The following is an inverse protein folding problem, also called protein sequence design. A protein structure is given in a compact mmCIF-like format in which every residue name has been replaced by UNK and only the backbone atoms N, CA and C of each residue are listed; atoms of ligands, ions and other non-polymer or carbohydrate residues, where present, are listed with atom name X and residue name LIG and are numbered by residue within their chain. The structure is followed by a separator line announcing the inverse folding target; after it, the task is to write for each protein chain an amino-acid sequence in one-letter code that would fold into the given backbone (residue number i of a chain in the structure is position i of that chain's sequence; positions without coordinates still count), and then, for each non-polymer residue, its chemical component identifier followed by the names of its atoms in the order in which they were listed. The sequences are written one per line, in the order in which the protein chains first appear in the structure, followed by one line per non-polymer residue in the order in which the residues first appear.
data_IF_676222799049
#
_entry.id   IF_676222799049
#
_cell.length_a   1.000
_cell.length_b   1.000
_cell.length_c   1.000
_cell.angle_alpha   90.00
_cell.angle_beta   90.00
_cell.angle_gamma   90.00
#
_symmetry.space_group_name_H-M   'P 1'
#
loop_
_entity.id
_entity.type
_entity.pdbx_description
1 polymer ?
#
# COMPACT_ATOMS: atom_id res chain seq x y z
N UNK A 1 42.06 -13.33 6.08
CA UNK A 1 41.73 -12.65 7.36
C UNK A 1 40.18 -12.47 7.33
N UNK A 2 39.43 -12.71 7.98
CA UNK A 2 38.26 -11.53 8.37
C UNK A 2 38.27 -10.40 8.56
N UNK A 3 38.31 -8.87 8.14
CA UNK A 3 38.68 -7.71 8.94
C UNK A 3 37.43 -8.01 10.31
N UNK A 4 37.30 -7.87 11.00
CA UNK A 4 36.31 -7.56 11.81
C UNK A 4 36.18 -6.05 12.14
N UNK A 5 35.35 -5.07 12.18
CA UNK A 5 34.90 -3.88 11.73
C UNK A 5 33.76 -4.15 12.77
N UNK A 6 34.22 -2.43 14.28
CA UNK A 6 33.38 -2.35 15.09
C UNK A 6 31.92 -1.54 14.62
N UNK A 7 30.58 -1.76 15.30
CA UNK A 7 29.82 -1.60 15.03
C UNK A 7 29.81 0.12 15.30
N UNK A 8 30.29 0.16 16.66
CA UNK A 8 30.32 1.20 16.81
C UNK A 8 31.22 2.50 16.58
N UNK A 9 31.74 1.73 15.30
CA UNK A 9 32.83 2.78 14.49
C UNK A 9 31.99 3.25 13.40
N UNK A 10 30.92 2.33 12.38
CA UNK A 10 30.26 2.06 11.77
C UNK A 10 28.96 3.52 12.61
N UNK A 11 28.59 2.67 13.59
CA UNK A 11 27.85 3.96 14.08
C UNK A 11 28.12 5.23 14.09
N UNK A 12 29.47 5.65 14.80
CA UNK A 12 30.22 7.08 14.40
C UNK A 12 30.16 7.69 13.25
N UNK A 13 30.89 6.51 12.56
CA UNK A 13 30.73 7.23 11.12
C UNK A 13 29.82 7.40 10.33
N UNK A 14 28.55 7.34 10.39
CA UNK A 14 27.08 7.65 9.84
C UNK A 14 26.50 8.77 10.82
N UNK A 15 26.41 8.67 11.83
CA UNK A 15 26.42 10.15 11.93
C UNK A 15 27.48 11.82 11.86
N UNK A 16 29.15 10.92 11.94
CA UNK A 16 29.74 11.98 11.17
C UNK A 16 29.30 12.45 10.05
N UNK A 17 29.28 11.29 9.23
CA UNK A 17 28.59 11.69 7.63
C UNK A 17 27.17 12.80 7.78
N UNK A 18 26.56 12.19 8.95
CA UNK A 18 25.04 13.45 8.51
C UNK A 18 25.33 15.08 8.99
N UNK A 19 26.39 15.01 10.28
CA UNK A 19 26.34 16.30 10.51
C UNK A 19 27.80 16.94 10.21
N UNK A 20 28.38 16.67 9.22
CA UNK A 20 29.52 16.47 8.44
C UNK A 20 30.53 17.37 9.20
N UNK A 21 30.77 17.43 10.71
CA UNK A 21 31.56 17.77 11.86
C UNK A 21 31.77 16.67 13.37
N UNK A 22 32.78 16.55 13.28
CA UNK A 22 33.06 15.60 14.50
C UNK A 22 32.63 16.12 15.50
N UNK A 23 32.70 17.69 16.08
CA UNK A 23 31.81 18.03 17.05
C UNK A 23 30.44 17.46 17.43
N UNK A 24 29.62 18.38 16.78
CA UNK A 24 28.52 18.21 16.47
C UNK A 24 28.32 16.18 16.37
N UNK A 25 29.15 15.43 15.86
CA UNK A 25 28.67 13.93 15.95
C UNK A 25 29.22 13.61 17.43
N UNK A 26 29.98 14.49 17.94
CA UNK A 26 30.36 13.91 19.32
C UNK A 26 29.10 14.28 20.49
N UNK A 27 28.28 15.24 20.23
CA UNK A 27 27.21 16.27 21.43
C UNK A 27 26.40 14.66 20.74
N UNK A 28 25.85 14.65 19.73
CA UNK A 28 25.10 13.11 19.34
C UNK A 28 25.25 12.47 19.39
N UNK A 29 26.65 11.44 19.67
CA UNK A 29 26.78 10.36 20.06
C UNK A 29 27.08 10.64 21.58
N UNK A 30 26.98 11.62 22.57
CA UNK A 30 27.28 12.10 24.04
C UNK A 30 28.85 11.09 24.31
N UNK A 31 29.70 11.72 23.10
CA UNK A 31 31.30 11.24 23.81
C UNK A 31 32.19 12.07 23.34
N UNK A 32 33.45 12.29 23.44
CA UNK A 32 34.00 13.18 23.44
C UNK A 32 34.68 13.51 21.60
N UNK A 33 34.72 15.06 21.37
CA UNK A 33 35.35 14.90 20.04
C UNK A 33 36.54 14.18 19.52
N UNK A 34 37.64 13.49 20.45
CA UNK A 34 38.72 12.95 20.40
C UNK A 34 38.01 11.71 19.89
N UNK A 35 37.17 10.86 21.04
CA UNK A 35 36.76 9.55 20.88
C UNK A 35 36.37 10.04 19.26
N UNK A 36 35.70 10.21 19.00
CA UNK A 36 34.93 10.62 17.53
C UNK A 36 35.90 10.46 16.41
N UNK A 37 36.92 11.68 16.60
CA UNK A 37 38.10 11.18 15.57
C UNK A 37 39.09 10.22 15.64
N UNK A 38 39.22 9.40 16.94
CA UNK A 38 40.08 8.24 17.32
C UNK A 38 39.47 7.06 16.44
N UNK A 39 37.64 6.92 16.71
CA UNK A 39 37.27 5.94 16.00
C UNK A 39 36.98 5.98 14.51
N UNK A 40 36.76 7.18 13.67
CA UNK A 40 37.02 7.16 12.76
C UNK A 40 38.68 7.50 11.73
N UNK A 41 39.44 7.20 12.48
CA UNK A 41 40.83 6.80 12.06
C UNK A 41 41.09 5.36 12.22
N UNK A 42 40.77 4.89 13.60
CA UNK A 42 40.78 3.55 13.35
C UNK A 42 39.81 2.69 11.81
N UNK A 43 38.68 3.33 11.75
CA UNK A 43 38.04 2.78 10.81
C UNK A 43 38.39 3.04 9.61
N UNK A 44 39.34 4.10 9.11
CA UNK A 44 39.99 4.33 8.02
C UNK A 44 41.09 3.46 7.94
N UNK A 45 42.35 3.42 8.90
CA UNK A 45 43.12 2.28 8.99
C UNK A 45 42.82 1.08 8.79
N UNK A 46 41.61 0.48 9.17
CA UNK A 46 41.03 -0.78 9.28
C UNK A 46 40.59 -0.95 7.64
N UNK A 47 40.10 0.11 7.01
CA UNK A 47 39.74 0.43 4.95
C UNK A 47 41.20 -0.06 4.97
N UNK A 48 41.73 1.10 4.83
CA UNK A 48 42.82 1.23 4.11
C UNK A 48 42.65 2.60 2.81
N UNK A 49 41.78 3.34 3.60
CA UNK A 49 41.39 4.02 2.50
C UNK A 49 40.48 5.59 3.83
N UNK A 50 41.00 6.58 3.31
CA UNK A 50 40.23 7.52 3.81
C UNK A 50 38.93 8.16 3.84
N UNK A 51 37.68 8.39 4.67
CA UNK A 51 36.53 8.43 4.59
C UNK A 51 35.85 10.07 4.45
N UNK A 52 37.09 10.48 5.16
CA UNK A 52 36.58 12.46 5.03
C UNK A 52 37.86 12.93 4.59
N UNK A 53 37.40 14.12 3.84
CA UNK A 53 38.61 14.85 3.74
C UNK A 53 38.35 16.17 4.88
N UNK A 54 39.40 16.98 5.14
CA UNK A 54 39.40 18.30 6.00
C UNK A 54 39.41 19.63 5.12
N UNK A 55 38.55 20.27 5.16
CA UNK A 55 37.92 21.68 4.85
C UNK A 55 38.84 22.57 6.11
N UNK A 56 38.85 24.19 5.59
CA UNK A 56 39.14 25.14 6.01
C UNK A 56 37.98 25.20 7.49
N UNK A 57 36.79 24.80 6.76
CA UNK A 57 35.38 24.66 7.92
C UNK A 57 35.00 23.13 7.68
N UNK A 58 34.86 22.27 8.54
CA UNK A 58 33.93 21.19 8.79
C UNK A 58 35.33 20.13 7.82
N UNK A 59 34.32 19.11 7.57
CA UNK A 59 34.60 17.96 6.65
C UNK A 59 34.02 17.34 5.54
N UNK A 60 34.24 16.94 4.44
CA UNK A 60 33.81 16.32 3.54
C UNK A 60 33.70 15.25 2.81
N UNK A 61 32.85 14.31 3.14
CA UNK A 61 32.87 12.44 2.68
C UNK A 61 33.90 12.30 1.31
N UNK A 62 34.99 12.06 1.17
CA UNK A 62 35.38 11.33 0.05
C UNK A 62 34.62 10.58 -0.98
N UNK A 63 34.90 9.57 -2.00
CA UNK A 63 34.05 9.00 -2.64
C UNK A 63 33.52 7.47 -1.94
N UNK A 64 35.41 7.60 -1.05
CA UNK A 64 35.03 5.91 -0.59
C UNK A 64 33.89 6.23 0.95
N UNK A 65 33.82 7.03 1.13
CA UNK A 65 33.51 7.59 2.22
C UNK A 65 31.68 8.11 1.99
N UNK A 66 31.28 9.00 0.87
CA UNK A 66 29.93 8.56 0.12
C UNK A 66 29.35 7.10 -0.45
N UNK A 67 30.10 6.49 -0.61
CA UNK A 67 29.92 4.76 -0.81
C UNK A 67 29.47 3.92 0.40
N UNK A 68 30.67 3.98 1.48
CA UNK A 68 29.94 3.61 2.74
C UNK A 68 28.99 4.28 3.55
N UNK A 69 28.33 5.38 2.82
CA UNK A 69 27.00 5.78 4.06
C UNK A 69 26.22 5.58 3.48
N UNK A 70 25.73 5.11 2.32
CA UNK A 70 24.62 4.73 1.60
C UNK A 70 24.56 3.13 2.27
N UNK A 71 25.70 2.37 2.51
CA UNK A 71 25.27 1.18 2.88
C UNK A 71 25.20 1.18 4.03
N UNK A 72 26.32 1.85 5.40
CA UNK A 72 26.26 1.58 6.61
C UNK A 72 24.61 2.06 6.88
N UNK A 73 23.93 3.88 6.34
CA UNK A 73 23.05 3.96 6.73
C UNK A 73 21.93 2.81 6.80
N UNK A 74 21.66 2.19 5.59
CA UNK A 74 20.66 0.89 5.41
C UNK A 74 20.99 0.14 6.40
N UNK A 75 21.84 -0.51 6.73
CA UNK A 75 22.68 -1.48 7.73
C UNK A 75 22.08 -0.82 9.11
N UNK A 76 22.59 -0.30 9.31
CA UNK A 76 22.14 0.30 10.78
C UNK A 76 20.61 0.61 10.75
N UNK A 77 20.17 1.47 10.08
CA UNK A 77 18.64 0.97 10.37
C UNK A 77 18.03 -0.47 10.16
N UNK A 78 18.32 -1.30 9.65
CA UNK A 78 17.78 -2.81 9.61
C UNK A 78 18.38 -3.01 10.97
N UNK A 79 19.15 -2.78 11.52
CA UNK A 79 19.99 -3.36 13.06
C UNK A 79 18.98 -2.71 14.28
N UNK A 80 18.17 -1.60 13.67
CA UNK A 80 17.74 -0.63 14.75
C UNK A 80 15.96 -1.19 14.74
N UNK A 81 15.72 -1.58 13.49
CA UNK A 81 13.80 -2.16 13.12
C UNK A 81 14.63 -4.06 14.33
N UNK A 82 15.46 -4.48 13.69
CA UNK A 82 15.88 -5.70 14.47
C UNK A 82 15.88 -5.60 16.19
N UNK A 83 16.24 -4.66 16.48
CA UNK A 83 16.58 -4.11 17.64
C UNK A 83 14.82 -4.20 18.51
N UNK A 84 13.97 -3.04 17.50
CA UNK A 84 12.91 -2.77 17.87
C UNK A 84 12.00 -3.96 17.64
N UNK A 85 12.19 -4.98 16.95
CA UNK A 85 11.06 -5.80 16.87
C UNK A 85 11.48 -6.47 17.72
N UNK A 86 12.84 -6.92 18.47
CA UNK A 86 13.40 -7.76 19.56
C UNK A 86 12.74 -7.55 20.72
N UNK A 87 12.38 -6.13 20.77
CA UNK A 87 12.02 -5.37 22.59
C UNK A 87 10.22 -5.79 22.08
N UNK A 88 9.89 -5.75 20.92
CA UNK A 88 8.02 -5.88 20.73
C UNK A 88 7.72 -7.15 21.18
N UNK A 89 8.70 -8.22 20.85
CA UNK A 89 7.65 -9.61 21.11
C UNK A 89 7.65 -10.36 22.53
N UNK A 90 8.20 -9.00 23.42
CA UNK A 90 7.39 -9.41 24.69
C UNK A 90 5.80 -8.58 25.04
N UNK A 91 5.34 -7.44 24.13
CA UNK A 91 4.05 -7.13 24.09
C UNK A 91 3.42 -7.40 23.26
N UNK A 92 1.45 -8.06 23.78
CA UNK A 92 0.84 -8.02 22.81
C UNK A 92 0.93 -7.83 21.82
N UNK A 93 0.48 -9.26 20.73
CA UNK A 93 0.43 -9.63 19.26
C UNK A 93 -0.04 -8.38 18.63
N UNK A 94 0.52 -6.88 18.41
CA UNK A 94 0.65 -5.94 17.63
C UNK A 94 0.75 -6.07 16.24
N UNK A 95 -0.52 -5.98 15.04
CA UNK A 95 -0.12 -5.77 13.81
C UNK A 95 -0.43 -4.73 13.14
N UNK A 96 0.65 -4.34 12.84
CA UNK A 96 0.75 -2.63 11.86
C UNK A 96 0.48 -3.27 10.17
N UNK A 97 -1.11 -2.77 9.61
CA UNK A 97 -1.22 -3.42 8.03
C UNK A 97 -1.54 -1.85 7.58
N UNK A 98 -0.99 -1.52 6.56
CA UNK A 98 -0.96 -0.66 5.07
C UNK A 98 -2.20 -1.25 4.52
N UNK A 99 -3.35 -0.40 3.89
CA UNK A 99 -4.17 -0.70 3.51
C UNK A 99 -4.49 0.46 2.14
N UNK A 100 -4.77 0.16 1.33
CA UNK A 100 -5.60 1.39 0.17
C UNK A 100 -6.54 1.92 0.67
N UNK A 101 -7.10 3.18 0.60
CA UNK A 101 -8.52 4.06 1.24
C UNK A 101 -9.65 3.63 0.98
N UNK A 102 -9.84 3.27 0.03
CA UNK A 102 -11.26 2.90 -0.85
C UNK A 102 -11.50 1.36 -0.03
N UNK A 103 -10.54 0.19 -0.34
CA UNK A 103 -10.83 -1.15 0.19
C UNK A 103 -11.05 -1.04 2.02
N UNK A 104 -10.14 -0.19 2.53
CA UNK A 104 -10.64 0.19 4.00
C UNK A 104 -12.10 0.32 4.21
N UNK A 105 -11.87 1.37 3.72
CA UNK A 105 -13.39 2.16 4.10
C UNK A 105 -14.63 1.32 4.00
N UNK A 106 -14.77 0.99 2.57
CA UNK A 106 -15.61 -0.13 1.84
C UNK A 106 -15.90 -1.59 1.88
N UNK A 107 -14.57 -2.31 2.72
CA UNK A 107 -14.86 -3.59 2.52
C UNK A 107 -14.21 -4.01 3.54
N UNK A 108 -13.16 -3.47 4.01
CA UNK A 108 -12.52 -4.25 5.46
C UNK A 108 -13.14 -3.74 6.76
N UNK A 109 -13.13 -2.32 6.75
CA UNK A 109 -13.72 -1.55 8.61
C UNK A 109 -15.38 -2.49 8.55
N UNK A 110 -16.08 -2.82 7.57
CA UNK A 110 -17.28 -3.71 8.32
C UNK A 110 -16.93 -4.80 8.55
N UNK A 111 -16.19 -5.31 8.11
CA UNK A 111 -15.73 -6.76 9.04
C UNK A 111 -14.47 -6.87 9.96
N UNK A 112 -14.28 -5.77 10.44
CA UNK A 112 -13.12 -5.57 11.65
C UNK A 112 -14.02 -6.55 12.81
N UNK A 113 -14.93 -6.56 13.12
CA UNK A 113 -15.90 -6.78 14.44
C UNK A 113 -15.58 -8.52 14.37
N UNK A 114 -15.47 -9.04 13.34
CA UNK A 114 -15.65 -10.73 13.13
C UNK A 114 -14.66 -10.73 13.50
N UNK A 115 -12.64 -9.57 12.85
CA UNK A 115 -11.93 -10.18 13.48
C UNK A 115 -11.43 -10.05 14.88
N UNK A 116 -11.86 -9.22 15.29
CA UNK A 116 -11.47 -9.07 16.67
C UNK A 116 -12.34 -9.66 17.71
N UNK A 117 -13.31 -10.44 17.18
CA UNK A 117 -13.94 -11.32 18.00
C UNK A 117 -13.09 -12.71 17.87
N UNK A 118 -12.49 -12.76 17.28
CA UNK A 118 -11.72 -14.33 16.23
C UNK A 118 -10.42 -13.96 17.52
N UNK A 119 -9.81 -12.74 17.33
CA UNK A 119 -8.42 -12.85 17.73
C UNK A 119 -8.34 -11.49 18.62
N UNK A 120 -9.47 -11.67 19.89
CA UNK A 120 -9.47 -10.43 20.69
C UNK A 120 -7.90 -10.37 21.17
N UNK A 121 -6.60 -10.91 21.60
CA UNK A 121 -5.77 -10.45 21.59
C UNK A 121 -4.50 -9.91 20.79
N UNK A 122 -5.22 -10.00 19.65
CA UNK A 122 -4.30 -9.05 18.80
C UNK A 122 -4.68 -7.82 18.84
N UNK A 123 -3.74 -6.90 18.93
CA UNK A 123 -3.85 -5.40 18.61
C UNK A 123 -3.67 -4.97 17.08
N UNK A 124 -4.47 -4.51 16.17
CA UNK A 124 -4.58 -4.21 14.91
C UNK A 124 -4.84 -2.84 14.38
N UNK A 125 -3.11 -2.24 13.93
CA UNK A 125 -2.86 -0.82 13.28
C UNK A 125 -3.41 -0.54 12.51
N UNK A 126 -4.54 0.29 11.58
CA UNK A 126 -4.59 0.54 10.08
C UNK A 126 -3.67 1.11 9.97
N UNK A 127 -2.80 1.37 8.84
CA UNK A 127 -2.21 2.93 8.19
C UNK A 127 -2.87 2.56 6.71
N UNK A 128 -3.57 4.03 6.32
CA UNK A 128 -4.33 3.95 4.97
C UNK A 128 -2.97 4.88 3.85
N UNK A 129 -2.79 4.28 2.81
CA UNK A 129 -2.32 4.71 1.72
C UNK A 129 -2.45 3.63 0.70
N UNK A 130 -2.18 5.07 -0.79
CA UNK A 130 -2.51 4.29 -1.73
C UNK A 130 -1.26 3.62 -2.49
N UNK A 131 -0.42 4.14 -2.21
CA UNK A 131 1.05 3.93 -2.69
C UNK A 131 1.90 2.20 -2.36
N UNK A 132 2.36 1.50 -2.58
CA UNK A 132 3.17 0.25 -1.89
C UNK A 132 3.91 0.80 -0.47
N UNK A 133 3.43 0.36 0.73
CA UNK A 133 4.47 0.52 1.88
C UNK A 133 5.73 0.08 1.64
N UNK A 134 6.99 1.86 2.23
CA UNK A 134 7.97 1.23 2.43
C UNK A 134 8.37 0.77 3.80
N UNK A 135 8.39 -0.91 3.57
CA UNK A 135 8.62 -1.52 4.72
C UNK A 135 9.99 -1.60 5.37
N UNK A 136 10.91 -0.71 4.69
CA UNK A 136 12.35 -0.13 5.10
C UNK A 136 12.00 0.68 6.68
N UNK A 137 11.09 1.58 5.93
CA UNK A 137 10.78 3.11 6.44
C UNK A 137 9.51 3.15 7.65
N UNK A 138 8.69 1.88 7.30
CA UNK A 138 7.61 2.04 8.51
C UNK A 138 7.79 0.95 9.11
N UNK A 139 6.65 0.98 10.56
CA UNK A 139 6.53 0.40 11.13
C UNK A 139 5.53 -0.83 11.14
N UNK A 140 5.62 -1.49 9.06
CA UNK A 140 4.39 -1.69 8.34
C UNK A 140 4.71 -3.47 8.67
N UNK A 141 4.19 -4.23 9.17
CA UNK A 141 3.84 -5.53 9.14
C UNK A 141 3.66 -5.86 7.60
N UNK A 142 2.28 -5.84 6.92
CA UNK A 142 1.80 -6.08 5.59
C UNK A 142 1.19 -5.02 5.23
N UNK A 143 0.79 -4.89 3.90
CA UNK A 143 -0.08 -4.27 3.17
C UNK A 143 -0.71 -4.55 2.29
N UNK A 144 -2.21 -4.64 2.40
CA UNK A 144 -3.21 -4.80 1.65
C UNK A 144 -3.28 -4.35 0.32
N UNK A 145 -2.44 -4.83 -0.73
CA UNK A 145 -2.23 -3.70 -2.04
C UNK A 145 -3.48 -4.20 -3.36
N UNK A 146 -3.41 -3.38 -4.33
CA UNK A 146 -3.89 -3.54 -5.33
C UNK A 146 -3.16 -3.36 -6.69
N UNK A 147 -2.89 -4.54 -7.11
CA UNK A 147 -1.14 -4.84 -8.26
C UNK A 147 -0.83 -5.75 -8.82
N UNK A 148 -0.07 -5.89 -9.67
CA UNK A 148 0.26 -7.02 -10.78
C UNK A 148 0.81 -8.47 -9.89
N UNK A 149 0.88 -8.33 -8.60
CA UNK A 149 1.35 -9.48 -7.82
C UNK A 149 2.89 -9.45 -7.61
N UNK A 150 3.45 -8.94 -8.55
CA UNK A 150 5.12 -9.11 -8.70
C UNK A 150 5.40 -7.44 -7.55
N UNK A 151 6.09 -8.08 -6.61
CA UNK A 151 6.51 -7.16 -5.55
C UNK A 151 8.08 -7.76 -5.45
N UNK A 152 9.22 -6.59 -6.37
CA UNK A 152 10.90 -7.20 -5.62
C UNK A 152 11.15 -7.70 -3.97
N UNK A 153 11.56 -8.57 -3.77
CA UNK A 153 11.57 -9.11 -2.48
C UNK A 153 10.75 -8.89 -1.38
N UNK A 154 9.87 -9.07 -1.34
CA UNK A 154 8.86 -9.18 -0.86
C UNK A 154 8.21 -10.87 -1.44
N UNK A 155 7.19 -10.83 -0.50
CA UNK A 155 5.69 -12.11 -0.42
C UNK A 155 4.31 -11.04 -0.53
N UNK A 156 4.09 -12.49 -1.54
CA UNK A 156 2.57 -11.66 -1.86
C UNK A 156 1.77 -12.66 -2.03
N UNK A 157 0.75 -12.76 -1.33
CA UNK A 157 -0.49 -13.91 -0.97
C UNK A 157 -1.58 -13.39 -1.57
N UNK A 158 -1.90 -14.12 -3.06
CA UNK A 158 -3.14 -13.94 -3.48
C UNK A 158 -4.31 -13.90 -2.67
N UNK A 159 -5.38 -12.48 -2.81
CA UNK A 159 -6.89 -12.37 -1.97
C UNK A 159 -7.95 -12.48 -2.76
N UNK A 160 -8.09 -11.78 -3.80
CA UNK A 160 -8.98 -11.90 -5.09
C UNK A 160 -8.90 -10.91 -6.44
N UNK A 161 -9.15 -11.70 -6.94
CA UNK A 161 -9.98 -10.74 -8.57
C UNK A 161 -10.58 -9.72 -8.08
N UNK A 162 -10.73 -8.41 -8.75
CA UNK A 162 -11.78 -7.70 -8.53
C UNK A 162 -12.35 -7.23 -10.17
N UNK A 163 -13.85 -6.69 -9.99
CA UNK A 163 -14.58 -6.98 -11.38
C UNK A 163 -15.33 -5.24 -11.09
N UNK A 164 -15.50 -4.52 -12.64
CA UNK A 164 -15.91 -3.20 -12.41
C UNK A 164 -17.20 -3.46 -13.14
N UNK A 165 -18.32 -2.35 -13.25
CA UNK A 165 -19.62 -2.98 -13.58
C UNK A 165 -20.67 -1.50 -13.06
N UNK A 166 -21.31 -1.15 -14.26
CA UNK A 166 -22.05 0.33 -14.18
C UNK A 166 -22.93 0.12 -12.85
N UNK A 167 -22.91 1.15 -11.93
CA UNK A 167 -23.62 1.00 -10.97
C UNK A 167 -24.72 2.56 -10.79
N UNK A 168 -25.73 2.75 -10.02
CA UNK A 168 -26.35 4.04 -10.28
C UNK A 168 -27.60 3.35 -8.97
N UNK A 169 -28.05 4.87 -8.61
CA UNK A 169 -29.07 5.00 -7.28
C UNK A 169 -30.60 4.64 -8.02
N UNK A 170 -30.92 3.58 -7.13
CA UNK A 170 -32.23 3.01 -7.48
C UNK A 170 -33.62 3.68 -8.23
N UNK A 171 -33.09 4.95 -7.38
CA UNK A 171 -34.38 6.08 -8.00
C UNK A 171 -34.26 6.27 -9.78
N UNK A 172 -32.84 5.92 -9.97
CA UNK A 172 -32.96 6.19 -11.93
C UNK A 172 -33.90 5.50 -12.31
N UNK A 173 -33.85 4.16 -11.75
CA UNK A 173 -34.77 2.83 -12.28
C UNK A 173 -36.51 3.14 -12.46
N UNK A 174 -36.75 4.32 -11.46
CA UNK A 174 -38.56 4.19 -10.86
C UNK A 174 -38.97 3.98 -12.85
N UNK A 175 -40.16 3.35 -12.67
CA UNK A 175 -40.43 3.09 -13.94
C UNK A 175 -40.20 2.84 -15.25
N UNK A 176 -39.30 1.65 -15.29
CA UNK A 176 -38.28 1.69 -16.42
C UNK A 176 -38.34 -0.10 -15.78
N UNK A 177 -38.98 -0.94 -16.54
CA UNK A 177 -38.85 -2.23 -16.83
C UNK A 177 -37.78 -3.01 -16.52
N UNK A 178 -36.50 -2.18 -18.11
CA UNK A 178 -35.73 -2.97 -18.58
C UNK A 178 -34.84 -1.60 -18.72
N UNK A 179 -33.76 -0.79 -17.76
CA UNK A 179 -33.63 -0.07 -18.55
C UNK A 179 -31.39 -0.05 -19.38
N UNK A 180 -32.19 0.35 -20.49
CA UNK A 180 -30.61 0.05 -21.47
C UNK A 180 -29.67 1.23 -21.08
N UNK A 181 -28.60 0.41 -20.66
CA UNK A 181 -27.54 1.78 -20.28
C UNK A 181 -27.49 3.18 -21.12
N UNK A 182 -27.37 2.31 -22.60
CA UNK A 182 -27.52 3.43 -23.99
C UNK A 182 -28.32 4.85 -23.30
N UNK A 183 -29.72 4.21 -22.72
CA UNK A 183 -30.46 4.83 -22.42
C UNK A 183 -30.42 6.23 -21.51
N UNK A 184 -30.29 5.46 -20.03
CA UNK A 184 -29.85 6.18 -18.89
C UNK A 184 -28.48 7.41 -19.41
N UNK A 185 -27.35 6.68 -20.10
CA UNK A 185 -26.43 7.68 -20.29
C UNK A 185 -27.04 8.95 -21.48
N UNK A 186 -28.41 8.82 -21.55
CA UNK A 186 -28.52 10.04 -22.47
C UNK A 186 -28.96 10.72 -21.67
N UNK A 187 -29.50 10.88 -20.48
CA UNK A 187 -29.96 11.35 -19.15
C UNK A 187 -29.57 11.62 -18.07
N UNK A 188 -28.60 10.84 -18.10
CA UNK A 188 -27.64 11.06 -16.86
C UNK A 188 -26.15 11.39 -16.61
N UNK A 189 -25.65 12.21 -15.87
CA UNK A 189 -24.12 12.16 -15.82
C UNK A 189 -23.55 10.94 -15.56
N UNK A 190 -22.25 10.99 -16.34
CA UNK A 190 -21.27 9.76 -15.62
C UNK A 190 -20.38 10.56 -14.90
N UNK A 191 -20.20 9.71 -13.62
CA UNK A 191 -18.88 9.93 -12.56
C UNK A 191 -18.13 9.40 -12.83
N UNK A 192 -17.32 9.88 -13.04
CA UNK A 192 -15.28 9.56 -13.06
C UNK A 192 -14.25 9.44 -12.04
N UNK A 193 -13.52 9.09 -11.95
CA UNK A 193 -12.66 9.01 -10.82
C UNK A 193 -10.96 8.89 -11.90
N UNK A 194 -9.95 9.51 -10.97
CA UNK A 194 -8.94 9.79 -11.44
C UNK A 194 -7.76 9.25 -11.54
N UNK A 195 -8.14 8.34 -10.19
CA UNK A 195 -6.51 7.53 -10.29
C UNK A 195 -6.91 6.23 -10.22
N UNK A 196 -5.80 5.98 -10.97
CA UNK A 196 -5.44 4.90 -11.72
C UNK A 196 -5.88 4.41 -12.64
N UNK A 197 -6.30 5.48 -13.43
CA UNK A 197 -6.75 5.41 -15.17
C UNK A 197 -5.84 6.14 -15.96
N UNK A 198 -4.81 6.74 -15.73
CA UNK A 198 -3.91 7.52 -17.33
C UNK A 198 -2.67 7.16 -16.92
N UNK A 199 -1.85 6.81 -15.69
CA UNK A 199 -0.70 6.60 -15.59
C UNK A 199 -0.46 5.41 -14.60
N UNK A 200 -1.52 4.47 -14.63
CA UNK A 200 -1.45 3.07 -13.71
C UNK A 200 -1.85 1.89 -14.22
N UNK A 201 -1.31 1.06 -14.71
CA UNK A 201 -1.84 -0.35 -15.00
C UNK A 201 -2.80 -0.98 -14.34
N UNK A 202 -3.97 -1.37 -14.95
CA UNK A 202 -5.09 -1.74 -13.89
C UNK A 202 -6.15 -0.96 -13.83
N UNK A 203 -6.16 0.15 -14.17
CA UNK A 203 -7.51 1.11 -14.01
C UNK A 203 -8.33 0.35 -15.02
N UNK A 204 -9.63 1.39 -14.73
CA UNK A 204 -10.35 1.05 -15.89
C UNK A 204 -11.44 2.12 -15.99
N UNK A 205 -11.57 2.32 -17.17
CA UNK A 205 -12.17 3.53 -17.18
C UNK A 205 -13.54 3.92 -18.09
N UNK A 206 -14.27 4.36 -17.95
CA UNK A 206 -15.52 4.31 -18.66
C UNK A 206 -15.41 4.14 -20.32
N UNK A 207 -14.45 4.26 -21.61
CA UNK A 207 -13.81 4.52 -22.40
C UNK A 207 -13.73 2.96 -22.53
N UNK A 208 -13.18 2.24 -21.77
CA UNK A 208 -12.48 1.00 -21.40
C UNK A 208 -13.99 -0.39 -21.59
N UNK A 209 -15.07 0.59 -20.91
CA UNK A 209 -16.37 -0.39 -20.30
C UNK A 209 -17.35 -0.41 -21.86
N UNK A 210 -17.03 1.02 -22.26
CA UNK A 210 -18.26 1.32 -23.54
C UNK A 210 -17.95 1.01 -24.55
N UNK A 211 -16.44 0.46 -24.81
CA UNK A 211 -15.70 0.14 -26.21
C UNK A 211 -15.31 -1.06 -26.05
N UNK A 212 -15.85 -2.18 -24.99
CA UNK A 212 -15.48 -3.84 -24.52
C UNK A 212 -17.38 -4.23 -24.97
N UNK A 213 -18.05 -3.70 -24.88
CA UNK A 213 -19.43 -3.63 -25.07
C UNK A 213 -20.14 -3.57 -25.55
N UNK A 214 -19.76 -2.46 -26.50
CA UNK A 214 -20.25 -1.70 -27.92
C UNK A 214 -21.59 -0.54 -27.47
N UNK A 215 -21.08 -0.31 -26.61
CA UNK A 215 -22.37 0.63 -26.10
C UNK A 215 -22.19 2.62 -26.45
N UNK A 216 -22.77 3.01 -27.63
CA UNK A 216 -22.55 3.90 -28.16
C UNK A 216 -22.45 5.20 -26.82
N UNK A 217 -21.77 6.10 -26.99
CA UNK A 217 -21.83 7.19 -26.18
C UNK A 217 -22.04 8.87 -26.67
N UNK A 218 -23.42 9.04 -25.61
CA UNK A 218 -23.48 9.95 -26.39
C UNK A 218 -22.89 11.43 -26.71
N UNK A 219 -23.68 11.92 -27.62
CA UNK A 219 -22.51 13.22 -27.85
C UNK A 219 -22.45 14.36 -27.26
N UNK A 220 -23.59 14.83 -26.43
CA UNK A 220 -23.34 15.77 -25.31
C UNK A 220 -23.72 14.72 -24.17
N UNK A 221 -22.55 14.33 -23.10
CA UNK A 221 -22.80 13.81 -22.04
C UNK A 221 -22.21 14.75 -20.54
N UNK A 222 -22.97 14.99 -20.13
CA UNK A 222 -22.86 15.20 -18.30
C UNK A 222 -21.26 14.54 -17.73
N UNK A 223 -20.20 15.08 -17.30
CA UNK A 223 -19.60 14.18 -16.77
C UNK A 223 -19.09 14.98 -15.21
N UNK A 224 -18.96 14.30 -14.09
CA UNK A 224 -18.07 14.49 -13.12
C UNK A 224 -16.89 14.11 -12.81
N UNK A 225 -15.77 14.60 -12.29
CA UNK A 225 -14.62 13.81 -11.61
C UNK A 225 -14.18 13.92 -10.85
N UNK A 226 -13.65 12.34 -10.23
CA UNK A 226 -13.68 12.67 -8.87
C UNK A 226 -12.32 12.07 -8.54
N UNK A 227 -11.40 12.55 -7.53
CA UNK A 227 -9.81 11.95 -7.39
C UNK A 227 -9.80 10.63 -6.21
N UNK A 228 -10.62 10.31 -6.04
CA UNK A 228 -10.89 8.24 -5.36
C UNK A 228 -12.20 8.19 -5.66
N UNK A 229 -11.84 6.91 -6.38
CA UNK A 229 -12.78 5.60 -6.50
C UNK A 229 -14.05 6.06 -5.48
N UNK A 230 -13.68 5.69 -4.04
CA UNK A 230 -14.98 6.12 -2.86
C UNK A 230 -15.59 7.21 -3.03
N UNK A 231 -15.28 8.35 -3.33
CA UNK A 231 -15.58 9.28 -3.62
C UNK A 231 -16.75 9.69 -4.80
N UNK A 232 -16.37 8.76 -6.06
CA UNK A 232 -17.32 8.23 -7.03
C UNK A 232 -18.24 7.39 -6.72
N UNK A 233 -18.03 6.50 -5.98
CA UNK A 233 -19.10 5.51 -5.29
C UNK A 233 -20.48 6.30 -4.53
N UNK A 234 -19.58 7.50 -3.30
CA UNK A 234 -20.13 8.25 -2.54
C UNK A 234 -21.45 9.51 -3.82
N UNK A 235 -20.94 9.23 -4.50
CA UNK A 235 -21.65 10.72 -5.46
C UNK A 235 -22.75 9.87 -5.95
N UNK A 236 -22.89 8.35 -6.56
CA UNK A 236 -23.43 7.45 -6.90
C UNK A 236 -24.47 6.94 -6.00
N UNK A 237 -24.16 6.50 -4.80
CA UNK A 237 -24.98 6.71 -3.77
C UNK A 237 -26.18 7.80 -3.28
N UNK A 238 -25.45 8.87 -4.04
CA UNK A 238 -26.23 10.13 -3.41
C UNK A 238 -27.12 10.81 -4.90
N UNK A 239 -27.48 9.57 -6.00
CA UNK A 239 -27.93 10.08 -7.25
C UNK A 239 -27.68 10.70 -8.24
N UNK A 240 -26.12 11.62 -7.45
CA UNK A 240 -25.32 12.01 -8.41
C UNK A 240 -24.92 11.71 -10.08
N UNK A 241 -25.11 10.69 -10.73
CA UNK A 241 -24.65 10.01 -11.49
C UNK A 241 -24.89 8.05 -11.88
N UNK A 242 -24.33 7.72 -12.75
CA UNK A 242 -24.04 6.62 -13.02
C UNK A 242 -22.17 6.17 -12.81
N UNK A 243 -21.88 5.36 -12.02
CA UNK A 243 -20.48 5.52 -11.79
C UNK A 243 -19.89 3.68 -12.03
N UNK A 244 -19.13 3.48 -12.83
CA UNK A 244 -17.81 2.29 -12.44
C UNK A 244 -18.16 1.92 -11.23
N UNK A 245 -18.83 0.83 -10.74
CA UNK A 245 -18.80 0.55 -9.13
C UNK A 245 -17.78 -0.89 -9.23
N UNK A 246 -16.45 -0.72 -8.97
CA UNK A 246 -15.53 -1.73 -8.43
C UNK A 246 -16.21 -2.92 -7.16
N UNK A 247 -16.15 -4.34 -7.56
CA UNK A 247 -17.08 -4.72 -7.09
C UNK A 247 -16.96 -4.86 -5.21
N UNK A 248 -15.44 -5.03 -5.06
CA UNK A 248 -15.32 -4.65 -3.44
C UNK A 248 -16.11 -3.19 -2.83
N UNK A 249 -16.00 -2.47 -3.59
CA UNK A 249 -16.32 -1.15 -3.18
C UNK A 249 -17.97 -0.87 -3.15
N UNK A 250 -18.60 -1.65 -3.55
CA UNK A 250 -20.01 -1.30 -3.97
C UNK A 250 -20.79 -2.69 -3.59
N UNK A 251 -20.47 -3.64 -3.10
CA UNK A 251 -21.06 -4.94 -2.71
C UNK A 251 -22.38 -5.01 -1.56
N UNK A 252 -21.63 -3.75 -0.65
CA UNK A 252 -22.39 -3.43 0.73
C UNK A 252 -23.12 -2.90 0.20
N UNK A 253 -23.23 -1.53 -0.33
CA UNK A 253 -24.07 -0.84 -0.39
C UNK A 253 -25.08 -1.04 -2.15
N UNK A 254 -24.65 -2.38 -2.33
CA UNK A 254 -25.99 -2.78 -3.68
C UNK A 254 -27.05 -3.88 -2.42
N UNK A 255 -26.23 -4.35 -1.82
CA UNK A 255 -26.92 -5.32 -0.74
C UNK A 255 -28.00 -4.40 0.29
N UNK A 256 -27.61 -3.23 0.49
CA UNK A 256 -27.84 -2.36 1.28
C UNK A 256 -29.13 -1.99 0.60
N UNK A 257 -29.32 -2.20 -0.40
CA UNK A 257 -30.48 -0.80 -1.74
C UNK A 257 -29.91 0.10 -1.99
N UNK A 258 -29.00 0.69 -2.10
CA UNK A 258 -28.35 1.96 -1.93
C UNK A 258 -28.19 1.64 -3.31
N UNK A 259 -27.19 1.12 -4.13
CA UNK A 259 -26.90 1.01 -4.98
C UNK A 259 -27.64 0.02 -6.03
N UNK A 260 -27.60 0.08 -7.62
CA UNK A 260 -27.92 -0.86 -7.88
C UNK A 260 -26.67 -1.54 -9.85
N UNK A 261 -26.68 -2.40 -9.82
CA UNK A 261 -26.65 -2.88 -11.10
C UNK A 261 -26.90 -2.45 -12.21
N UNK A 262 -26.35 -1.77 -13.09
CA UNK A 262 -27.19 -1.48 -14.49
C UNK A 262 -27.04 -2.63 -15.76
N UNK A 263 -25.99 -3.58 -15.27
CA UNK A 263 -25.58 -4.42 -16.15
C UNK A 263 -25.01 -6.03 -15.35
N UNK A 264 -25.10 -6.73 -16.20
CA UNK A 264 -24.52 -8.10 -14.89
C UNK A 264 -23.03 -8.56 -15.77
N UNK A 265 -23.18 -7.88 -17.17
CA UNK A 265 -21.60 -7.84 -18.13
C UNK A 265 -20.44 -7.00 -17.01
N UNK A 266 -19.02 -7.26 -16.98
CA UNK A 266 -18.38 -6.94 -15.98
C UNK A 266 -16.92 -6.53 -16.79
N UNK A 267 -16.27 -5.69 -16.26
CA UNK A 267 -14.36 -5.70 -16.86
C UNK A 267 -14.17 -6.44 -15.37
N UNK A 268 -12.83 -7.37 -16.05
CA UNK A 268 -11.96 -7.98 -15.02
C UNK A 268 -11.01 -7.20 -14.94
N UNK A 269 -10.65 -6.47 -13.96
CA UNK A 269 -9.37 -6.09 -14.01
C UNK A 269 -7.60 -6.55 -14.22
N UNK A 270 -6.79 -6.63 -14.60
CA UNK A 270 -5.35 -6.96 -14.83
C UNK A 270 -4.93 -6.62 -13.49
N UNK A 271 -5.15 -5.91 -12.53
CA UNK A 271 -4.31 -6.07 -11.12
C UNK A 271 -5.11 -6.79 -10.12
N UNK A 272 -4.88 -7.32 -9.23
CA UNK A 272 -5.86 -8.18 -8.22
C UNK A 272 -5.22 -7.77 -6.60
N UNK A 273 -5.84 -8.23 -5.51
CA UNK A 273 -5.74 -7.75 -4.66
C UNK A 273 -4.68 -8.78 -3.57
N UNK A 274 -3.58 -8.14 -2.91
CA UNK A 274 -2.85 -8.87 -2.22
C UNK A 274 -2.30 -8.82 -1.04
N UNK A 275 -1.80 -9.53 -0.22
CA UNK A 275 -1.06 -9.17 1.27
C UNK A 275 0.08 -9.33 1.07
N UNK A 276 0.62 -7.82 1.15
CA UNK A 276 1.83 -8.07 0.37
C UNK A 276 2.88 -8.18 1.91
N UNK A 277 3.93 -8.30 2.06
CA UNK A 277 4.55 -8.52 3.40
C UNK A 277 6.20 -9.07 3.31
N UNK A 278 7.23 -8.39 4.09
CA UNK A 278 8.52 -9.13 3.78
C UNK A 278 8.99 -10.35 4.43
N UNK A 279 9.52 -11.29 3.96
CA UNK A 279 9.50 -13.00 4.34
C UNK A 279 9.10 -13.18 5.49
N UNK A 280 10.06 -12.37 6.79
CA UNK A 280 10.29 -12.68 7.99
C UNK A 280 8.87 -12.59 8.94
N UNK A 281 8.18 -11.92 8.03
CA UNK A 281 6.50 -11.49 9.06
C UNK A 281 5.76 -12.84 8.88
N UNK A 282 5.62 -13.67 8.02
CA UNK A 282 5.36 -14.73 8.07
C UNK A 282 5.77 -15.64 9.67
N UNK A 283 6.95 -15.43 10.41
CA UNK A 283 6.85 -15.65 11.54
C UNK A 283 6.32 -15.12 12.80
N UNK A 284 5.45 -14.17 12.24
CA UNK A 284 4.68 -13.76 13.09
C UNK A 284 3.45 -14.06 13.53
N UNK A 285 2.37 -15.09 14.84
CA UNK A 285 1.79 -15.74 14.88
C UNK A 285 0.25 -15.19 14.51
N UNK A 286 0.13 -13.49 14.84
CA UNK A 286 -0.68 -12.66 14.51
C UNK A 286 -0.92 -12.57 13.21
N UNK A 287 0.28 -11.86 12.32
CA UNK A 287 0.23 -11.69 10.79
C UNK A 287 -0.50 -13.15 10.30
N UNK A 288 0.17 -14.50 10.63
CA UNK A 288 -0.62 -15.72 9.95
C UNK A 288 -2.12 -15.61 10.40
N UNK A 289 -2.91 -15.37 11.57
CA UNK A 289 -4.09 -15.35 11.61
C UNK A 289 -5.06 -14.59 11.04
N UNK A 290 -4.34 -13.27 10.71
CA UNK A 290 -4.88 -12.45 9.71
C UNK A 290 -4.99 -12.61 8.65
N UNK A 291 -3.91 -13.18 7.90
CA UNK A 291 -3.72 -13.58 6.36
C UNK A 291 -4.99 -14.30 6.20
N UNK A 292 -4.75 -15.71 6.96
CA UNK A 292 -6.04 -17.10 7.22
C UNK A 292 -7.49 -16.10 7.27
N UNK A 293 -7.97 -15.52 7.74
CA UNK A 293 -8.85 -14.97 8.12
C UNK A 293 -9.54 -13.76 6.78
N UNK A 294 -8.33 -13.25 6.16
CA UNK A 294 -8.48 -11.91 5.32
C UNK A 294 -8.68 -12.98 4.08
N UNK A 295 -7.92 -13.91 3.47
CA UNK A 295 -8.19 -14.87 2.55
C UNK A 295 -9.41 -15.62 2.65
N UNK A 296 -10.31 -15.88 3.83
CA UNK A 296 -11.64 -16.64 4.04
C UNK A 296 -12.60 -15.71 3.61
N UNK A 297 -12.09 -14.25 4.01
CA UNK A 297 -13.26 -13.23 3.60
C UNK A 297 -13.28 -12.91 2.61
N UNK A 298 -12.44 -12.64 1.60
CA UNK A 298 -12.46 -12.22 0.09
C UNK A 298 -12.67 -13.18 -0.72
N UNK A 299 -12.27 -14.72 -0.23
CA UNK A 299 -12.15 -15.74 -1.00
C UNK A 299 -13.99 -16.35 -1.04
N UNK A 300 -14.39 -16.08 0.14
CA UNK A 300 -15.92 -16.57 -0.02
C UNK A 300 -16.78 -15.68 -0.90
N UNK A 301 -16.25 -14.68 -1.19
CA UNK A 301 -17.26 -13.45 -1.93
C UNK A 301 -17.13 -14.49 -3.55
N UNK A 302 -15.92 -14.53 -3.74
CA UNK A 302 -15.23 -15.38 -4.99
C UNK A 302 -15.91 -16.59 -5.71
N UNK A 303 -16.54 -17.35 -4.89
CA UNK A 303 -16.91 -18.89 -4.99
C UNK A 303 -18.25 -18.95 -5.24
N UNK A 304 -19.11 -17.80 -5.44
CA UNK A 304 -20.23 -17.85 -5.97
C UNK A 304 -20.50 -17.73 -7.23
N UNK A 305 -18.84 -17.04 -8.60
CA UNK A 305 -18.97 -17.23 -9.41
C UNK A 305 -18.22 -18.00 -10.00
N UNK A 306 -18.12 -19.66 -10.74
CA UNK A 306 -17.00 -19.50 -11.09
C UNK A 306 -16.16 -19.55 -12.47
N UNK A 307 -15.12 -19.47 -12.71
CA UNK A 307 -14.71 -18.94 -13.56
C UNK A 307 -14.81 -19.20 -14.92
N UNK A 308 -14.84 -18.27 -16.09
CA UNK A 308 -15.06 -18.95 -17.36
C UNK A 308 -14.14 -19.74 -17.75
N UNK A 309 -14.17 -21.08 -18.49
CA UNK A 309 -13.01 -21.76 -18.74
C UNK A 309 -12.44 -21.18 -19.99
N UNK A 310 -11.15 -21.24 -19.71
CA UNK A 310 -10.57 -20.63 -21.18
C UNK A 310 -9.92 -18.80 -20.56
N UNK A 311 -8.69 -19.32 -20.18
CA UNK A 311 -7.55 -18.04 -20.39
C UNK A 311 -6.03 -19.00 -20.36
#
# INVERSE_FOLDING_TARGET
MKKHFSISAIETFTVVAQELSFTRAADVLHITPSAVSHRIKLLEQQLGVQLFSRLSKGVRLSLAGETLQQHAMAGMKNIQHGIQQSQFASKKDKLVIAVIPSLCQAWLIPRLADFSQQCAHIELELIVCDQLADFSKAQIDAHIHFGSGDYQGLEAVFLSRERVYPVCHPDFLLGVAHPRLSELLKVRQLIHYKAGIEDQPGGISWADWLQKFEVDKPAELQQIWFSHVSMAVAAAVHGQGIALGWHKMVSEEIAAGKLQKLSDDYLQTAFSYYLVAPTQTRKNPAFVLFSDWLQRQMGAGDANHPLPAGF
#
